data_IF_342521987272
#
_entry.id   IF_342521987272
#
_cell.length_a   1.000
_cell.length_b   1.000
_cell.length_c   1.000
_cell.angle_alpha   90.00
_cell.angle_beta   90.00
_cell.angle_gamma   90.00
#
_symmetry.space_group_name_H-M   'P 1'
#
loop_
_entity.id
_entity.type
_entity.pdbx_description
1 polymer ?
#
# COMPACT_ATOMS: atom_id res chain seq x y z
N UNK A 1 11.54 -7.48 -13.03
CA UNK A 1 10.88 -8.16 -12.68
C UNK A 1 9.12 -7.46 -12.96
N UNK A 2 8.35 -8.76 -12.96
CA UNK A 2 6.73 -8.40 -13.25
C UNK A 2 6.26 -7.66 -11.84
N UNK A 3 5.79 -6.81 -11.80
CA UNK A 3 4.73 -6.55 -10.70
C UNK A 3 3.40 -7.90 -10.65
N UNK A 4 3.72 -8.10 -9.13
CA UNK A 4 2.16 -9.24 -9.31
C UNK A 4 1.45 -9.15 -7.88
N UNK A 5 0.32 -9.34 -7.95
CA UNK A 5 -0.25 -9.07 -6.63
C UNK A 5 -0.61 -10.48 -6.14
N UNK A 6 -1.06 -10.62 -4.35
CA UNK A 6 -1.67 -11.70 -3.94
C UNK A 6 -2.58 -10.84 -3.00
N UNK A 7 -4.06 -11.46 -2.74
CA UNK A 7 -5.15 -10.89 -1.46
C UNK A 7 -5.23 -11.65 -0.57
N UNK A 8 -5.37 -11.34 0.84
CA UNK A 8 -5.45 -12.48 1.69
C UNK A 8 -6.80 -11.04 2.31
N UNK A 9 -7.92 -12.21 2.91
CA UNK A 9 -8.80 -11.69 3.70
C UNK A 9 -8.73 -11.95 5.03
N UNK A 10 -8.49 -11.90 6.39
CA UNK A 10 -8.95 -12.16 7.43
C UNK A 10 -9.88 -10.82 8.45
N UNK A 11 -11.29 -11.81 9.01
CA UNK A 11 -11.72 -10.65 9.93
C UNK A 11 -12.14 -9.45 9.46
N UNK A 12 -12.72 -9.28 8.22
CA UNK A 12 -13.28 -8.06 7.24
C UNK A 12 -11.71 -7.12 6.77
N UNK A 13 -10.69 -7.30 7.14
CA UNK A 13 -8.93 -6.70 6.46
C UNK A 13 -9.17 -7.46 5.28
N UNK A 14 -8.62 -6.58 4.38
CA UNK A 14 -7.93 -6.79 3.27
C UNK A 14 -6.41 -6.68 3.37
N UNK A 15 -5.82 -7.57 2.64
CA UNK A 15 -4.13 -7.38 2.59
C UNK A 15 -3.88 -7.38 1.17
N UNK A 16 -3.43 -6.07 0.55
CA UNK A 16 -2.96 -6.24 -0.97
C UNK A 16 -1.71 -6.32 -0.73
N UNK A 17 -0.67 -7.91 -1.04
CA UNK A 17 0.23 -8.02 -1.33
C UNK A 17 1.16 -7.74 -2.17
N UNK A 18 2.06 -6.86 -2.79
CA UNK A 18 2.87 -6.68 -4.17
C UNK A 18 4.16 -7.22 -3.86
N UNK A 19 4.38 -7.59 -5.04
CA UNK A 19 5.98 -8.07 -5.57
C UNK A 19 6.53 -7.76 -6.41
N UNK A 20 7.55 -7.21 -6.63
CA UNK A 20 8.03 -6.66 -7.87
C UNK A 20 8.64 -4.87 -7.49
N UNK A 21 8.50 -4.65 -8.37
CA UNK A 21 9.27 -3.02 -8.89
C UNK A 21 7.57 -2.19 -9.05
N UNK A 22 7.56 -0.87 -8.46
CA UNK A 22 6.57 -0.25 -8.25
C UNK A 22 7.13 0.91 -8.62
N UNK A 23 6.87 1.35 -10.45
CA UNK A 23 7.34 2.91 -10.85
C UNK A 23 5.89 3.02 -11.74
N UNK A 24 6.41 3.74 -12.39
CA UNK A 24 5.26 5.09 -13.37
C UNK A 24 4.71 3.97 -14.34
N UNK A 25 5.43 2.73 -15.23
CA UNK A 25 4.63 1.26 -15.74
C UNK A 25 3.59 0.71 -15.12
N UNK A 26 4.09 0.05 -13.65
CA UNK A 26 3.12 -0.72 -13.16
C UNK A 26 2.61 -0.06 -12.19
N UNK A 27 2.54 1.10 -11.65
CA UNK A 27 1.65 2.56 -10.74
C UNK A 27 0.22 1.77 -11.00
N UNK A 28 -0.22 1.95 -12.30
CA UNK A 28 -1.56 1.75 -12.41
C UNK A 28 -2.12 0.42 -12.21
N UNK A 29 -1.13 -0.47 -12.02
CA UNK A 29 -1.96 -2.08 -11.25
C UNK A 29 -2.24 -1.55 -10.02
N UNK A 30 -0.86 -1.01 -9.27
CA UNK A 30 -1.02 -1.41 -7.57
C UNK A 30 -2.03 0.03 -7.42
N UNK A 31 -2.41 1.03 -8.09
CA UNK A 31 -3.87 1.60 -7.91
C UNK A 31 -5.07 1.08 -8.03
N UNK A 32 -4.84 0.23 -9.34
CA UNK A 32 -6.77 -0.69 -9.23
C UNK A 32 -6.68 -1.41 -8.03
N UNK A 33 -5.56 -2.41 -7.75
CA UNK A 33 -5.75 -3.32 -6.71
C UNK A 33 -5.88 -2.76 -5.33
N UNK A 34 -5.35 -2.01 -4.86
CA UNK A 34 -5.49 -0.89 -3.45
C UNK A 34 -7.00 0.10 -3.44
N UNK A 35 -7.64 0.54 -5.18
CA UNK A 35 -9.06 0.98 -4.96
C UNK A 35 -9.93 0.07 -5.03
N UNK A 36 -10.00 -1.72 -5.52
CA UNK A 36 -10.88 -2.49 -5.72
C UNK A 36 -11.00 -2.71 -4.21
N UNK A 37 -9.44 -2.88 -3.13
CA UNK A 37 -9.38 -3.19 -1.53
C UNK A 37 -10.30 -2.49 -1.16
N UNK A 38 -10.34 -1.36 -1.14
CA UNK A 38 -10.95 -0.08 -0.40
C UNK A 38 -12.33 0.06 -0.80
N UNK A 39 -12.49 0.11 -2.10
CA UNK A 39 -14.19 0.08 -2.26
C UNK A 39 -14.66 -1.02 -2.50
N UNK A 40 -14.26 -2.11 -1.77
CA UNK A 40 -14.90 -3.58 -1.86
C UNK A 40 -15.74 -3.53 -0.32
N UNK A 41 -16.07 -4.63 -0.19
CA UNK A 41 -16.62 -5.20 1.93
C UNK A 41 -15.75 -5.24 2.61
N UNK A 42 -14.36 -4.41 2.76
CA UNK A 42 -13.48 -4.37 3.55
C UNK A 42 -13.79 -3.70 4.52
N UNK A 43 -13.66 -4.34 5.69
CA UNK A 43 -13.59 -3.14 6.71
C UNK A 43 -12.43 -2.26 7.77
N UNK A 44 -11.56 -2.50 6.48
CA UNK A 44 -9.66 -2.13 6.73
C UNK A 44 -9.19 -2.86 5.50
N UNK A 45 -7.97 -1.96 5.19
CA UNK A 45 -7.51 -2.50 4.07
C UNK A 45 -5.73 -1.94 4.38
N UNK A 46 -4.67 -3.16 3.90
CA UNK A 46 -3.45 -3.62 4.34
C UNK A 46 -2.85 -3.45 3.06
N UNK A 47 -1.80 -2.25 2.93
CA UNK A 47 -1.08 -2.81 1.41
C UNK A 47 0.41 -2.85 2.28
N UNK A 48 0.80 -4.58 1.88
CA UNK A 48 2.03 -4.92 2.30
C UNK A 48 3.07 -4.74 0.83
N UNK A 49 3.93 -4.11 1.25
CA UNK A 49 5.62 -4.30 0.24
C UNK A 49 6.72 -5.06 1.20
N UNK A 50 6.50 -6.54 1.64
CA UNK A 50 7.23 -6.84 1.95
C UNK A 50 8.31 -7.95 0.75
N UNK A 51 7.96 -7.62 -0.81
CA UNK A 51 8.44 -8.20 -1.77
C UNK A 51 8.23 -7.22 -2.55
N UNK A 52 7.91 -6.00 -2.57
CA UNK A 52 8.42 -5.08 -2.92
C UNK A 52 10.12 -4.10 -3.26
N UNK A 53 10.67 -4.86 -4.35
CA UNK A 53 12.12 -4.45 -4.29
C UNK A 53 12.62 -3.01 -4.39
N UNK A 54 11.96 -2.08 -5.10
CA UNK A 54 11.87 -0.86 -5.77
C UNK A 54 10.47 0.00 -5.75
N UNK A 55 10.46 1.35 -5.60
CA UNK A 55 9.50 2.29 -5.25
C UNK A 55 10.03 3.46 -5.50
N UNK A 56 9.40 4.22 -6.85
CA UNK A 56 9.28 5.43 -7.10
C UNK A 56 8.49 6.63 -6.45
N UNK A 57 8.45 7.57 -7.23
CA UNK A 57 6.98 9.31 -6.89
C UNK A 57 5.90 8.06 -7.20
N UNK A 58 5.49 7.92 -8.49
CA UNK A 58 4.20 7.46 -8.50
C UNK A 58 3.69 6.16 -7.96
N UNK A 59 4.79 5.18 -7.86
CA UNK A 59 4.09 4.30 -6.27
C UNK A 59 3.71 5.22 -5.15
N UNK A 60 4.35 6.00 -4.59
CA UNK A 60 4.44 6.90 -3.23
C UNK A 60 2.79 7.43 -3.43
N UNK A 61 2.16 8.24 -5.07
CA UNK A 61 1.22 8.84 -5.12
C UNK A 61 0.40 7.76 -4.88
N UNK A 62 0.45 6.58 -5.63
CA UNK A 62 -0.57 5.76 -5.45
C UNK A 62 -1.15 5.14 -4.17
N UNK A 63 0.03 4.98 -3.11
CA UNK A 63 -0.34 5.33 -1.70
C UNK A 63 -0.94 5.89 -0.72
N UNK A 64 -0.73 7.31 -1.42
CA UNK A 64 -1.35 8.52 -0.99
C UNK A 64 -2.82 8.43 -0.90
N UNK A 65 -3.40 8.27 -2.48
CA UNK A 65 -3.87 8.42 -2.99
C UNK A 65 -5.04 7.15 -2.89
N UNK A 66 -4.61 6.00 -2.01
CA UNK A 66 -4.96 4.76 -1.39
C UNK A 66 -5.46 5.09 0.06
N UNK A 67 -4.79 6.10 0.73
CA UNK A 67 -5.19 6.34 2.02
C UNK A 67 -6.58 7.22 2.07
N UNK A 68 -6.50 8.60 0.89
CA UNK A 68 -7.49 9.54 1.01
C UNK A 68 -8.29 8.66 0.87
N UNK A 69 -8.64 7.87 0.08
CA UNK A 69 -9.74 7.00 -0.65
C UNK A 69 -10.45 6.21 0.43
N UNK A 70 -9.15 5.86 1.37
CA UNK A 70 -10.16 5.34 2.18
C UNK A 70 -10.50 6.09 3.48
N UNK A 71 -9.67 6.75 3.81
CA UNK A 71 -10.76 8.16 4.52
C UNK A 71 -11.41 8.53 4.31
N UNK A 72 -11.83 8.68 3.06
CA UNK A 72 -13.17 8.86 2.62
C UNK A 72 -14.55 8.32 2.78
N UNK A 73 -13.73 6.70 2.71
CA UNK A 73 -14.80 5.92 3.09
C UNK A 73 -14.57 5.39 4.45
N UNK A 74 -14.32 6.27 5.41
CA UNK A 74 -14.06 5.97 6.87
C UNK A 74 -13.08 4.85 7.17
N UNK A 75 -12.31 4.08 6.32
CA UNK A 75 -11.53 3.17 6.48
C UNK A 75 -10.43 3.26 7.11
N UNK A 76 -10.07 2.22 7.95
CA UNK A 76 -8.17 1.95 8.07
C UNK A 76 -7.70 1.81 7.11
N UNK A 77 -6.26 2.52 6.93
CA UNK A 77 -5.71 1.97 6.06
C UNK A 77 -4.34 2.24 5.94
N UNK A 78 -3.59 1.16 6.09
CA UNK A 78 -1.78 1.22 6.70
C UNK A 78 -1.12 0.34 5.53
N UNK A 79 0.31 0.82 5.64
CA UNK A 79 1.26 0.31 4.47
C UNK A 79 2.03 -0.11 5.63
N UNK A 80 2.61 -1.82 5.18
CA UNK A 80 3.48 -2.47 5.90
C UNK A 80 4.34 -3.17 5.60
N UNK A 81 5.88 -3.74 6.10
CA UNK A 81 6.72 -4.91 5.77
C UNK A 81 7.50 -4.11 4.47
N UNK A 82 7.63 -2.57 4.59
CA UNK A 82 8.21 -2.34 3.43
C UNK A 82 9.99 -2.41 4.13
N UNK A 83 10.80 -3.16 3.23
CA UNK A 83 12.16 -3.02 3.67
C UNK A 83 13.05 -2.11 2.82
N UNK A 84 14.69 -2.05 3.09
CA UNK A 84 15.24 -1.92 2.36
C UNK A 84 15.84 -0.36 1.64
N UNK A 85 15.83 -0.17 0.49
CA UNK A 85 15.60 1.00 -0.13
C UNK A 85 14.23 1.60 -0.01
N UNK A 86 13.36 0.71 -0.48
CA UNK A 86 11.55 0.87 -0.25
C UNK A 86 11.65 1.73 0.95
N UNK A 87 11.75 1.22 2.46
CA UNK A 87 11.28 1.79 3.67
C UNK A 87 12.38 2.91 3.97
N UNK A 88 13.53 2.77 3.16
CA UNK A 88 14.57 4.57 3.85
C UNK A 88 13.45 5.58 2.20
N UNK A 89 13.25 5.27 1.52
CA UNK A 89 12.50 6.69 0.47
C UNK A 89 10.93 6.90 1.16
N UNK A 90 10.63 5.63 1.62
CA UNK A 90 9.34 6.31 2.47
C UNK A 90 9.59 7.07 3.86
N UNK A 91 10.87 6.97 3.91
CA UNK A 91 11.03 7.87 5.30
C UNK A 91 11.42 8.96 5.17
N UNK A 92 12.44 8.85 4.59
CA UNK A 92 12.98 10.22 3.73
C UNK A 92 11.89 11.12 3.20
N UNK A 93 10.82 10.59 2.43
CA UNK A 93 9.85 11.49 2.33
C UNK A 93 8.92 12.16 3.24
N UNK A 94 8.89 11.57 4.62
CA UNK A 94 8.39 11.92 5.41
C UNK A 94 6.47 10.86 5.46
N UNK A 95 6.65 10.07 4.50
CA UNK A 95 5.24 9.11 3.93
C UNK A 95 4.84 7.96 4.51
N UNK A 96 6.29 7.71 5.64
CA UNK A 96 6.00 6.43 5.80
C UNK A 96 5.06 6.59 7.15
N UNK A 97 5.42 7.62 7.96
CA UNK A 97 4.69 8.09 9.19
C UNK A 97 2.92 8.38 9.11
N UNK A 98 2.87 8.54 7.75
CA UNK A 98 1.32 9.42 7.64
C UNK A 98 0.56 7.99 7.09
N UNK A 99 1.30 6.62 6.47
CA UNK A 99 0.65 5.49 6.33
C UNK A 99 0.87 4.31 7.15
N UNK A 100 2.31 4.19 7.85
CA UNK A 100 2.21 3.04 9.06
C UNK A 100 1.06 2.96 9.93
N UNK A 101 1.01 1.17 9.96
CA UNK A 101 -0.21 1.63 11.66
C UNK A 101 0.67 2.14 12.94
N UNK A 102 -0.15 2.86 12.88
CA UNK A 102 0.27 3.40 14.69
C UNK A 102 0.87 1.84 15.34
N UNK A 103 1.94 1.87 15.49
CA UNK A 103 2.52 0.55 16.63
C UNK A 103 1.55 0.57 18.28
N UNK A 104 0.96 -0.43 17.64
CA UNK A 104 0.07 -0.29 18.58
C UNK A 104 -0.32 0.14 20.11
N UNK A 105 -0.89 0.66 20.41
CA UNK A 105 -1.66 1.38 21.65
C UNK A 105 -2.43 -0.18 22.37
#
# INVERSE_FOLDING_TARGET
>A
MALSFSQHRDTGVVTVMARGEVDLSTADDLQREVEAAVRGDSTAVTVDLGEVTFLDSAGINVLLRGRRLADEHGKPYHVTNAQGIVRQLLRMTGVWDHLCAPEGG
#
